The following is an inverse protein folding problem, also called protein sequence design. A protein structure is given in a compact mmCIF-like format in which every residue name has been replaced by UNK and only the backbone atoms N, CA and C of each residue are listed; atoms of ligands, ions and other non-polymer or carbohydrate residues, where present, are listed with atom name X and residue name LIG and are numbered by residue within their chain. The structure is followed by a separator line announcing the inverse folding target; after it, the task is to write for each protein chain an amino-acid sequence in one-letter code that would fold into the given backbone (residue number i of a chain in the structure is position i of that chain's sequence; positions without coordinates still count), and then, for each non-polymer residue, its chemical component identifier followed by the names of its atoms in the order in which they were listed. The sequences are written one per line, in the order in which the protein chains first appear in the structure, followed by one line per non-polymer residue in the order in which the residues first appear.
data_IF_811532759896
#
_entry.id   IF_811532759896
#
_cell.length_a   1.000
_cell.length_b   1.000
_cell.length_c   1.000
_cell.angle_alpha   90.00
_cell.angle_beta   90.00
_cell.angle_gamma   90.00
#
_symmetry.space_group_name_H-M   'P 1'
#
loop_
_entity.id
_entity.type
_entity.pdbx_description
1 polymer ?
#
# COMPACT_ATOMS: atom_id res chain seq x y z
N UNK A 1 24.33 -16.80 20.32
CA UNK A 1 23.46 -16.23 19.24
C UNK A 1 23.89 -14.53 19.08
N UNK A 2 24.76 -14.15 18.21
CA UNK A 2 25.28 -12.63 17.65
C UNK A 2 23.87 -11.96 17.32
N UNK A 3 23.57 -10.33 17.35
CA UNK A 3 23.08 -10.07 16.56
C UNK A 3 23.23 -9.82 15.27
N UNK A 4 24.38 -10.26 14.96
CA UNK A 4 23.95 -10.54 13.26
C UNK A 4 23.75 -11.34 12.59
N UNK A 5 23.92 -12.60 13.53
CA UNK A 5 23.65 -13.75 13.53
C UNK A 5 22.04 -14.13 13.57
N UNK A 6 21.64 -13.40 14.71
CA UNK A 6 20.18 -13.52 14.38
C UNK A 6 19.29 -12.96 13.23
N UNK A 7 19.95 -11.74 13.35
CA UNK A 7 19.36 -10.72 11.47
C UNK A 7 19.88 -12.02 10.20
N UNK A 8 20.94 -12.51 10.42
CA UNK A 8 21.04 -13.58 9.22
C UNK A 8 19.70 -14.54 9.14
N UNK A 9 19.44 -14.93 10.42
CA UNK A 9 18.64 -15.89 10.68
C UNK A 9 17.35 -15.76 10.51
N UNK A 10 16.71 -14.64 10.49
CA UNK A 10 15.38 -13.92 10.56
C UNK A 10 15.25 -13.46 9.14
N UNK A 11 16.53 -13.48 8.38
CA UNK A 11 16.10 -13.02 6.80
C UNK A 11 15.57 -14.67 5.84
N UNK A 12 17.19 -15.68 6.66
CA UNK A 12 16.78 -16.64 5.95
C UNK A 12 15.32 -17.62 6.23
N UNK A 13 14.47 -17.26 7.01
CA UNK A 13 13.08 -17.77 7.09
C UNK A 13 12.20 -17.39 6.53
N UNK A 14 11.16 -18.36 6.18
CA UNK A 14 10.37 -18.00 4.86
C UNK A 14 9.06 -17.50 6.16
N UNK A 15 8.48 -16.59 5.43
CA UNK A 15 7.91 -15.79 6.38
C UNK A 15 6.37 -15.58 5.38
N UNK A 16 5.18 -15.74 6.16
CA UNK A 16 3.72 -15.49 6.10
C UNK A 16 3.16 -14.03 6.67
N UNK A 17 2.50 -13.41 5.36
CA UNK A 17 1.92 -12.34 6.54
C UNK A 17 0.10 -12.51 5.89
N UNK A 18 -0.74 -12.66 6.90
CA UNK A 18 -2.05 -13.09 6.70
C UNK A 18 -2.67 -11.80 6.82
N UNK A 19 -2.31 -10.88 7.07
CA UNK A 19 -3.60 -9.55 6.75
C UNK A 19 -2.82 -7.92 6.32
N UNK A 20 -2.73 -8.30 5.22
CA UNK A 20 -2.03 -6.69 4.42
C UNK A 20 -3.16 -6.07 3.42
N UNK A 21 -3.49 -5.27 4.05
CA UNK A 21 -4.41 -4.00 3.26
C UNK A 21 -3.78 -3.49 2.11
N UNK A 22 -3.95 -3.52 0.61
CA UNK A 22 -3.30 -3.51 -0.01
C UNK A 22 -2.72 -2.24 -0.19
N UNK A 23 -4.02 -1.10 0.07
CA UNK A 23 -3.46 0.39 0.23
C UNK A 23 -2.39 0.99 0.87
N UNK A 24 -2.31 0.19 2.24
CA UNK A 24 -1.22 0.07 3.33
C UNK A 24 0.29 0.31 3.05
N UNK A 25 0.53 -0.69 2.27
CA UNK A 25 1.95 -0.65 1.54
C UNK A 25 2.63 0.27 0.43
N UNK A 26 1.50 1.19 0.41
CA UNK A 26 2.25 2.20 -0.39
C UNK A 26 2.82 3.54 0.18
N UNK A 27 4.36 3.50 -0.82
CA UNK A 27 5.14 4.27 -0.49
C UNK A 27 4.85 5.71 -0.83
N UNK A 28 5.12 6.50 0.15
CA UNK A 28 5.33 7.79 -0.13
C UNK A 28 5.74 8.41 -1.44
N UNK A 29 6.72 7.44 -2.75
CA UNK A 29 6.57 7.88 -4.20
C UNK A 29 5.48 7.16 -4.64
N UNK A 30 4.86 6.21 -4.33
CA UNK A 30 3.58 5.29 -5.09
C UNK A 30 2.43 6.50 -4.75
N UNK A 31 2.25 7.09 -3.42
CA UNK A 31 0.80 7.96 -3.23
C UNK A 31 1.34 9.44 -4.03
N UNK A 32 2.85 10.33 -4.48
CA UNK A 32 2.96 11.23 -4.85
C UNK A 32 2.80 11.03 -6.34
N UNK A 33 3.11 9.64 -7.23
CA UNK A 33 2.75 8.95 -8.37
C UNK A 33 1.38 9.19 -8.63
N UNK A 34 0.17 8.46 -7.90
CA UNK A 34 -1.08 8.36 -7.87
C UNK A 34 -1.59 10.12 -7.74
N UNK A 35 -0.88 10.91 -6.72
CA UNK A 35 -1.68 12.19 -6.48
C UNK A 35 -1.27 13.12 -7.88
N UNK A 36 -0.46 12.46 -8.60
CA UNK A 36 0.15 13.52 -9.73
C UNK A 36 -0.88 13.36 -11.29
N UNK A 37 -0.99 11.61 -10.97
CA UNK A 37 -1.80 11.22 -12.04
C UNK A 37 -3.23 11.77 -11.56
N UNK A 38 -3.72 12.09 -10.29
CA UNK A 38 -5.16 12.70 -10.52
C UNK A 38 -5.49 14.24 -10.39
N UNK A 39 -4.54 14.62 -9.75
CA UNK A 39 -4.23 16.57 -9.80
C UNK A 39 -3.83 17.34 -11.08
N UNK A 40 -2.50 16.45 -11.73
CA UNK A 40 -1.63 17.26 -13.26
C UNK A 40 -0.57 17.58 -11.81
N UNK A 41 -0.56 17.66 -10.78
CA UNK A 41 0.85 18.36 -10.14
C UNK A 41 1.53 17.45 -9.23
N UNK A 42 2.53 18.01 -9.25
CA UNK A 42 3.34 17.53 -7.69
C UNK A 42 2.80 17.72 -5.92
N UNK A 43 2.57 16.68 -5.37
CA UNK A 43 2.52 17.16 -3.81
C UNK A 43 3.19 18.00 -3.61
N UNK A 44 2.98 19.00 -2.80
CA UNK A 44 3.67 19.60 -1.67
C UNK A 44 4.60 19.08 -0.45
N UNK A 45 5.50 19.48 0.22
CA UNK A 45 5.99 18.78 1.38
C UNK A 45 5.02 18.73 2.61
N UNK A 46 4.40 19.97 2.62
CA UNK A 46 3.71 20.11 3.89
C UNK A 46 2.39 19.28 3.13
N UNK A 47 1.61 18.49 2.43
CA UNK A 47 0.75 17.91 2.14
C UNK A 47 1.26 16.52 2.44
N UNK A 48 2.93 15.94 1.91
CA UNK A 48 3.05 15.03 2.55
C UNK A 48 3.28 14.67 3.99
N UNK A 49 3.95 15.74 4.44
CA UNK A 49 3.65 15.65 5.85
C UNK A 49 2.71 15.18 6.57
N UNK A 50 1.56 16.28 6.29
CA UNK A 50 0.35 16.47 6.78
C UNK A 50 -0.19 14.85 6.81
N UNK A 51 -0.39 14.52 5.71
CA UNK A 51 -1.54 13.27 5.53
C UNK A 51 -0.76 11.22 5.96
N UNK A 52 0.67 11.78 6.79
CA UNK A 52 0.97 10.99 8.04
C UNK A 52 1.18 11.45 9.31
N UNK A 53 0.76 12.99 9.84
CA UNK A 53 0.53 13.82 11.17
C UNK A 53 -0.78 13.37 11.53
N UNK A 54 -0.62 12.09 12.18
CA UNK A 54 -1.53 11.76 13.62
C UNK A 54 -1.52 11.05 14.21
N UNK A 55 -2.27 11.01 15.21
CA UNK A 55 -2.00 10.73 16.79
C UNK A 55 -2.88 9.58 17.49
N UNK A 56 -3.66 9.40 16.88
CA UNK A 56 -4.95 8.62 17.37
C UNK A 56 -5.19 7.56 15.83
N UNK A 57 -6.17 6.35 16.57
CA UNK A 57 -6.75 5.46 15.41
C UNK A 57 -7.76 6.40 14.32
N UNK A 58 -8.49 7.75 14.41
CA UNK A 58 -9.11 8.19 13.71
C UNK A 58 -8.20 8.78 12.83
N UNK A 59 -7.34 9.73 13.16
CA UNK A 59 -6.60 10.19 12.34
C UNK A 59 -6.01 9.20 11.07
N UNK A 60 -5.33 8.33 11.45
CA UNK A 60 -4.89 7.13 10.59
C UNK A 60 -6.10 6.43 9.81
N UNK A 61 -7.08 6.51 10.20
CA UNK A 61 -8.29 6.55 9.21
C UNK A 61 -8.13 7.44 8.36
N UNK A 62 -8.30 8.27 8.66
CA UNK A 62 -8.41 9.53 8.01
C UNK A 62 -7.27 9.39 6.42
N UNK A 63 -6.70 9.42 7.10
CA UNK A 63 -5.20 9.43 6.65
C UNK A 63 -5.30 8.21 5.39
N UNK A 64 -6.03 6.96 5.75
CA UNK A 64 -6.11 5.65 4.38
C UNK A 64 -7.01 5.98 3.35
N UNK A 65 -7.88 6.77 4.24
CA UNK A 65 -9.31 7.03 3.26
C UNK A 65 -8.78 8.34 2.24
N UNK A 66 -7.61 9.32 2.46
CA UNK A 66 -6.98 9.55 1.24
C UNK A 66 -6.02 9.45 0.44
N UNK A 67 -5.73 8.43 1.06
CA UNK A 67 -4.77 7.56 -0.14
C UNK A 67 -5.86 6.62 -0.68
N UNK A 68 -6.90 5.94 -0.30
CA UNK A 68 -7.92 5.13 -1.32
C UNK A 68 -8.45 6.10 -2.37
N UNK A 69 -9.18 7.46 -1.87
CA UNK A 69 -9.42 9.10 -2.60
C UNK A 69 -8.13 8.84 -4.22
N UNK A 70 -6.99 8.74 -3.83
CA UNK A 70 -6.00 8.68 -4.99
C UNK A 70 -6.56 7.87 -6.18
N UNK A 71 -7.35 6.68 -5.82
CA UNK A 71 -7.49 5.78 -6.98
C UNK A 71 -8.45 6.17 -7.96
N UNK A 72 -8.32 6.10 -9.29
CA UNK A 72 -9.30 7.26 -10.54
C UNK A 72 -8.75 6.21 -11.22
N UNK A 73 -7.62 5.27 -11.45
CA UNK A 73 -8.08 4.49 -12.79
C UNK A 73 -7.18 3.37 -12.44
N UNK A 74 -6.83 2.53 -14.00
CA UNK A 74 -6.41 1.13 -13.78
C UNK A 74 -4.71 1.20 -13.04
N UNK A 75 -4.55 2.72 -13.73
CA UNK A 75 -2.97 2.77 -13.56
C UNK A 75 -2.14 3.30 -12.24
N UNK A 76 -3.70 3.28 -11.23
CA UNK A 76 -3.37 3.25 -10.08
C UNK A 76 -3.49 1.77 -8.94
N UNK A 77 -4.25 1.40 -9.98
CA UNK A 77 -4.05 -0.11 -9.05
C UNK A 77 -2.58 -0.34 -9.80
N UNK A 78 -2.11 -0.46 -10.40
CA UNK A 78 -0.89 -1.13 -11.32
C UNK A 78 0.58 -0.49 -10.14
N UNK A 79 0.31 0.87 -9.66
CA UNK A 79 0.99 1.25 -8.77
C UNK A 79 1.36 0.32 -7.43
N UNK A 80 -0.13 0.47 -7.06
CA UNK A 80 -0.23 -0.34 -5.55
C UNK A 80 0.25 -1.70 -5.83
N UNK A 81 -0.02 -2.73 -7.15
CA UNK A 81 0.38 -4.19 -7.01
C UNK A 81 1.96 -4.19 -6.90
N UNK A 82 2.88 -3.40 -8.17
CA UNK A 82 3.85 -3.05 -7.81
C UNK A 82 4.82 -2.60 -6.55
N UNK A 83 4.17 -1.73 -6.04
CA UNK A 83 4.47 -1.25 -4.31
C UNK A 83 4.03 -2.61 -3.48
N UNK A 84 2.88 -3.28 -3.52
CA UNK A 84 3.16 -5.02 -2.60
C UNK A 84 4.33 -5.79 -3.23
N UNK A 85 4.53 -6.01 -4.36
CA UNK A 85 5.37 -7.03 -4.86
C UNK A 85 6.99 -6.30 -4.04
N UNK A 86 7.19 -5.31 -4.39
CA UNK A 86 8.15 -4.59 -3.77
C UNK A 86 8.46 -4.54 -1.60
N UNK A 87 7.32 -4.35 -1.42
CA UNK A 87 6.84 -4.31 -0.07
C UNK A 87 7.48 -5.96 0.39
N UNK A 88 6.88 -7.18 -0.65
CA UNK A 88 6.79 -8.35 -0.07
C UNK A 88 8.19 -8.97 -0.41
N UNK A 89 8.89 -8.51 -1.27
CA UNK A 89 10.51 -8.93 -1.75
C UNK A 89 11.32 -7.89 -0.61
N UNK A 90 11.16 -7.14 -0.10
CA UNK A 90 11.99 -6.38 0.52
C UNK A 90 12.19 -6.82 2.39
N UNK A 91 10.62 -7.59 2.47
CA UNK A 91 10.62 -7.90 3.99
C UNK A 91 11.08 -9.86 3.66
N UNK A 92 11.24 -10.20 2.56
CA UNK A 92 11.25 -11.52 2.54
C UNK A 92 10.24 -12.43 2.75
N UNK A 93 9.18 -11.93 2.57
CA UNK A 93 7.39 -12.47 2.30
C UNK A 93 7.09 -13.26 1.37
N UNK A 94 7.01 -14.87 1.80
CA UNK A 94 7.20 -15.62 0.74
C UNK A 94 5.23 -16.26 0.49
N UNK A 95 4.57 -15.92 1.36
CA UNK A 95 3.26 -16.05 1.10
C UNK A 95 2.45 -14.57 1.75
N UNK A 96 1.21 -14.06 1.48
CA UNK A 96 0.57 -13.37 1.94
C UNK A 96 -0.68 -13.41 1.58
N UNK A 97 -1.79 -12.87 2.50
CA UNK A 97 -3.35 -12.96 2.20
C UNK A 97 -3.36 -11.10 2.20
N UNK A 98 -3.96 -10.64 1.24
CA UNK A 98 -4.08 -9.46 0.82
C UNK A 98 -5.35 -9.27 1.31
N UNK A 99 -6.25 -8.24 1.49
CA UNK A 99 -7.04 -7.92 1.52
C UNK A 99 -7.03 -6.34 0.69
N UNK A 100 -8.72 -6.33 -0.13
CA UNK A 100 -8.96 -5.10 -0.92
C UNK A 100 -10.16 -4.33 -0.34
N UNK A 101 -10.45 -3.67 -0.59
CA UNK A 101 -11.92 -2.77 0.45
C UNK A 101 -12.60 -1.90 -1.22
N UNK A 102 -13.16 -3.31 -2.29
CA UNK A 102 -13.88 -2.59 -2.84
C UNK A 102 -14.71 -1.80 -2.88
N UNK A 103 -15.56 -1.88 -1.81
CA UNK A 103 -16.84 -1.10 -1.60
C UNK A 103 -16.45 0.59 -1.80
N UNK A 104 -15.23 1.05 -0.98
CA UNK A 104 -14.97 2.28 -1.26
C UNK A 104 -14.66 2.65 -2.64
N UNK A 105 -14.66 1.68 -3.45
CA UNK A 105 -14.37 2.46 -4.93
C UNK A 105 -15.56 2.19 -5.74
N UNK A 106 -16.51 1.19 -5.22
CA UNK A 106 -17.56 1.22 -5.97
C UNK A 106 -18.92 2.21 -5.76
N UNK A 107 -19.01 2.60 -4.71
CA UNK A 107 -18.99 4.04 -4.08
C UNK A 107 -19.20 5.31 -4.81
N UNK A 108 -18.34 5.47 -5.65
CA UNK A 108 -17.74 6.22 -6.76
C UNK A 108 -18.12 5.80 -7.80
N UNK A 109 -19.17 5.01 -8.11
CA UNK A 109 -19.63 4.84 -9.80
C UNK A 109 -18.21 3.97 -10.82
N UNK A 110 -17.46 3.12 -9.83
CA UNK A 110 -16.54 2.64 -10.63
C UNK A 110 -16.89 1.42 -11.09
N UNK A 111 -16.22 0.75 -12.31
CA UNK A 111 -16.98 -0.80 -12.51
C UNK A 111 -16.17 -1.46 -11.61
N UNK A 112 -16.56 -2.69 -10.85
CA UNK A 112 -15.74 -3.78 -10.30
C UNK A 112 -15.37 -4.84 -11.22
N UNK A 113 -14.29 -5.15 -11.35
CA UNK A 113 -13.74 -5.90 -11.90
C UNK A 113 -13.12 -6.54 -10.77
N UNK A 114 -13.47 -8.13 -11.22
CA UNK A 114 -12.92 -9.22 -9.90
C UNK A 114 -11.44 -9.16 -10.38
N UNK A 115 -10.58 -8.94 -9.56
CA UNK A 115 -8.90 -9.26 -9.52
C UNK A 115 -8.45 -10.76 -8.22
N UNK A 116 -8.42 -11.51 -8.98
CA UNK A 116 -7.68 -12.70 -8.59
C UNK A 116 -6.18 -12.05 -8.44
N UNK A 117 -5.67 -11.95 -7.59
CA UNK A 117 -3.88 -11.84 -6.72
C UNK A 117 -3.61 -13.34 -6.70
N UNK A 118 -2.48 -13.53 -7.65
CA UNK A 118 -2.18 -15.01 -7.97
C UNK A 118 -0.01 -14.48 -7.72
N UNK A 119 0.36 -14.55 -6.54
CA UNK A 119 1.95 -14.72 -6.21
C UNK A 119 2.17 -15.80 -6.44
N UNK A 120 2.91 -16.16 -7.35
CA UNK A 120 3.54 -17.58 -7.25
C UNK A 120 5.41 -17.36 -7.99
#
# INVERSE_FOLDING_TARGET
MTKSEFKSFIKSVPKAELHIHIEAVITMAGIKKMYKNRYGKEMTKEEQTALFSYNDLNGFIQAFLKVQDLFVSEKDFNVVFKELEKYLVRNGIDYCEAFFAPTAFLKKGRRQRSFVLRFG
#
